data_IF_697253872584
#
_entry.id   IF_697253872584
#
_cell.length_a   1.000
_cell.length_b   1.000
_cell.length_c   1.000
_cell.angle_alpha   90.00
_cell.angle_beta   90.00
_cell.angle_gamma   90.00
#
_symmetry.space_group_name_H-M   'P 1'
#
loop_
_entity.id
_entity.type
_entity.pdbx_description
1 polymer ?
#
# COMPACT_ATOMS: atom_id res chain seq x y z
N UNK A 1 -7.16 7.11 14.67
CA UNK A 1 -6.62 6.17 13.74
C UNK A 1 -7.73 5.21 13.03
N UNK A 2 -7.54 4.63 11.83
CA UNK A 2 -8.24 3.63 11.05
C UNK A 2 -7.18 2.78 10.83
N UNK A 3 -7.30 1.81 10.70
CA UNK A 3 -6.34 0.55 10.70
C UNK A 3 -6.60 -0.41 11.30
N UNK A 4 -5.21 -0.96 12.46
CA UNK A 4 -4.65 -2.54 13.12
C UNK A 4 -3.77 -2.20 13.69
N UNK A 5 -4.24 -2.21 14.81
CA UNK A 5 -2.97 -2.56 16.16
C UNK A 5 -3.16 -3.62 16.59
N UNK A 6 -2.03 -4.83 16.33
CA UNK A 6 -1.84 -5.61 17.07
C UNK A 6 -0.45 -6.16 17.77
N UNK A 7 -0.65 -6.87 18.61
CA UNK A 7 0.48 -6.86 19.70
C UNK A 7 0.88 -8.48 20.13
N UNK A 8 1.93 -9.21 20.20
CA UNK A 8 1.77 -10.81 20.50
C UNK A 8 3.21 -10.84 21.35
N UNK A 9 3.34 -11.63 21.95
CA UNK A 9 4.61 -12.00 22.47
C UNK A 9 4.87 -13.29 22.05
N UNK A 10 6.51 -13.98 21.07
CA UNK A 10 7.22 -14.95 21.12
C UNK A 10 8.19 -15.18 21.28
N UNK A 11 8.30 -16.54 22.04
CA UNK A 11 9.22 -17.51 22.27
C UNK A 11 10.31 -17.86 21.14
N UNK A 12 11.56 -16.88 20.97
CA UNK A 12 12.54 -17.83 20.44
C UNK A 12 13.82 -18.02 21.22
N UNK A 13 14.57 -19.48 21.19
CA UNK A 13 15.38 -19.55 21.89
C UNK A 13 15.75 -19.52 22.86
N UNK A 14 14.74 -19.35 23.87
CA UNK A 14 14.66 -18.99 25.21
C UNK A 14 14.27 -17.09 25.30
N UNK A 15 14.15 -16.48 24.21
CA UNK A 15 14.22 -15.12 24.41
C UNK A 15 12.41 -15.09 23.70
N UNK A 16 12.39 -14.09 25.01
CA UNK A 16 10.80 -13.91 25.09
C UNK A 16 10.98 -12.20 24.33
N UNK A 17 10.40 -12.28 22.50
CA UNK A 17 9.99 -10.89 21.80
C UNK A 17 9.07 -10.19 21.48
N UNK A 18 8.51 -9.47 21.58
CA UNK A 18 7.42 -8.80 21.30
C UNK A 18 7.36 -8.07 19.93
N UNK A 19 6.24 -8.84 18.96
CA UNK A 19 6.19 -8.03 17.61
C UNK A 19 4.63 -7.74 17.87
N UNK A 20 4.60 -6.35 17.03
CA UNK A 20 3.86 -5.50 17.12
C UNK A 20 3.34 -4.85 16.06
N UNK A 21 2.58 -5.45 14.82
CA UNK A 21 1.94 -5.22 13.72
C UNK A 21 1.27 -3.80 13.44
N UNK A 22 1.40 -2.43 13.21
CA UNK A 22 1.04 -1.72 13.34
C UNK A 22 0.19 -1.09 11.68
N UNK A 23 -0.54 -1.02 11.81
CA UNK A 23 -1.49 -0.40 9.85
C UNK A 23 -2.17 0.82 10.00
N UNK A 24 -1.76 1.83 9.26
CA UNK A 24 -2.06 3.14 9.34
C UNK A 24 -3.06 3.33 7.76
N UNK A 25 -4.18 3.68 7.61
CA UNK A 25 -5.09 4.08 6.47
C UNK A 25 -5.15 5.51 6.46
N UNK A 26 -4.78 5.80 4.77
CA UNK A 26 -5.20 7.24 4.93
C UNK A 26 -6.20 7.22 4.63
N UNK A 27 -6.54 8.79 4.96
CA UNK A 27 -8.08 9.34 4.81
C UNK A 27 -8.09 10.29 3.68
N UNK A 28 -6.85 10.80 2.92
CA UNK A 28 -6.98 11.52 1.87
C UNK A 28 -7.28 11.34 0.61
N UNK A 29 -7.51 10.04 0.53
CA UNK A 29 -8.41 9.86 -0.76
C UNK A 29 -8.89 8.52 -0.40
N UNK A 30 -9.66 8.55 0.68
CA UNK A 30 -10.19 7.40 0.71
C UNK A 30 -11.77 7.23 -0.15
N UNK A 31 -12.05 5.92 -0.10
CA UNK A 31 -13.49 5.61 -0.73
C UNK A 31 -13.19 3.91 -0.55
N UNK A 32 -15.06 3.43 -0.88
CA UNK A 32 -15.02 2.11 -0.71
C UNK A 32 -14.42 1.50 -2.25
N UNK A 33 -14.08 0.36 -2.20
CA UNK A 33 -13.13 -0.38 -2.72
C UNK A 33 -13.95 -0.64 -3.68
N UNK A 34 -13.44 -0.44 -5.42
CA UNK A 34 -13.83 -0.39 -6.55
C UNK A 34 -14.40 1.78 -7.17
N UNK A 35 -15.05 1.93 -6.38
CA UNK A 35 -15.15 3.18 -6.36
C UNK A 35 -14.13 4.31 -6.31
N UNK A 36 -13.35 4.16 -5.56
CA UNK A 36 -11.75 5.17 -5.15
C UNK A 36 -10.88 4.31 -5.54
N UNK A 37 -9.98 4.85 -6.78
CA UNK A 37 -8.98 4.01 -7.32
C UNK A 37 -8.14 5.45 -7.34
N UNK A 38 -6.97 5.21 -7.90
CA UNK A 38 -5.95 6.37 -8.46
C UNK A 38 -5.00 7.19 -7.86
N UNK A 39 -5.22 8.28 -8.27
CA UNK A 39 -4.31 9.42 -7.88
C UNK A 39 -5.66 10.79 -7.70
N UNK A 40 -5.02 12.17 -6.75
CA UNK A 40 -5.83 12.73 -6.82
C UNK A 40 -4.66 14.05 -7.60
N UNK A 41 -4.70 15.48 -7.72
CA UNK A 41 -4.95 15.97 -8.30
C UNK A 41 -3.50 16.53 -7.35
N UNK A 42 -3.87 16.64 -6.36
CA UNK A 42 -2.86 16.84 -5.15
C UNK A 42 -1.92 15.71 -4.95
N UNK A 43 -1.76 14.55 -5.82
CA UNK A 43 -0.64 13.14 -5.47
C UNK A 43 -1.18 12.83 -4.53
N UNK A 44 -2.34 12.52 -3.99
CA UNK A 44 -2.63 11.60 -2.65
C UNK A 44 -3.28 10.16 -3.73
N UNK A 45 -2.42 8.77 -3.82
CA UNK A 45 -3.14 7.60 -4.00
C UNK A 45 -4.72 7.08 -3.06
N UNK A 46 -5.77 6.65 -3.88
CA UNK A 46 -6.28 6.03 -3.14
C UNK A 46 -5.96 5.00 -2.21
N UNK A 47 -6.66 4.51 -1.11
CA UNK A 47 -6.54 3.20 0.03
C UNK A 47 -5.09 3.02 -0.33
N UNK A 48 -4.12 3.91 0.28
CA UNK A 48 -2.96 4.56 0.75
C UNK A 48 -3.21 3.72 2.08
N UNK A 49 -1.97 2.58 2.34
CA UNK A 49 -1.97 2.10 4.17
C UNK A 49 -0.38 1.79 3.78
N UNK A 50 0.07 2.53 4.91
CA UNK A 50 1.20 2.28 5.80
C UNK A 50 1.27 0.59 6.69
N UNK A 51 2.49 0.34 6.75
CA UNK A 51 2.10 -1.12 7.77
C UNK A 51 3.56 -1.01 8.37
N UNK A 52 3.49 -1.16 9.47
CA UNK A 52 4.63 -1.14 10.05
C UNK A 52 5.02 -2.20 10.82
N UNK A 53 5.96 -3.49 11.07
CA UNK A 53 6.25 -3.65 12.28
C UNK A 53 7.59 -3.76 13.19
N UNK A 54 7.16 -3.41 14.49
CA UNK A 54 8.27 -3.27 15.27
C UNK A 54 8.64 -5.00 16.34
N UNK A 55 9.43 -4.94 16.00
CA UNK A 55 10.28 -6.01 17.06
C UNK A 55 11.02 -5.79 17.99
N UNK A 56 10.78 -6.12 19.38
CA UNK A 56 10.98 -5.62 20.48
C UNK A 56 12.35 -6.87 21.13
N UNK A 57 13.08 -7.05 21.55
CA UNK A 57 13.78 -8.21 22.58
C UNK A 57 12.93 -7.55 24.15
N UNK A 58 12.21 -8.31 24.41
CA UNK A 58 12.23 -8.32 25.41
C UNK A 58 12.58 -9.31 26.97
N UNK A 59 13.58 -9.93 26.61
CA UNK A 59 14.92 -10.26 27.56
C UNK A 59 14.74 -10.22 28.84
N UNK A 60 14.81 -10.70 29.74
CA UNK A 60 15.55 -10.06 30.95
C UNK A 60 17.39 -10.15 30.78
N UNK A 61 17.52 -11.12 29.68
CA UNK A 61 19.25 -11.35 29.51
C UNK A 61 19.81 -10.18 29.28
N UNK A 62 19.05 -8.70 28.33
CA UNK A 62 19.19 -7.99 27.70
C UNK A 62 20.19 -6.89 28.51
N UNK A 63 20.20 -6.97 30.22
CA UNK A 63 20.84 -5.68 30.88
C UNK A 63 20.33 -4.81 30.81
N UNK A 64 19.16 -4.70 30.65
CA UNK A 64 18.16 -3.31 30.66
C UNK A 64 18.29 -2.93 29.26
N UNK A 65 19.27 -2.86 28.33
CA UNK A 65 19.27 -2.93 26.94
C UNK A 65 18.40 -3.07 25.73
N UNK A 66 16.94 -2.83 26.06
CA UNK A 66 15.71 -3.43 25.03
C UNK A 66 16.25 -2.96 23.88
N UNK A 67 16.38 -3.55 22.96
CA UNK A 67 16.66 -3.52 21.61
C UNK A 67 15.01 -3.71 20.77
N UNK A 68 14.84 -2.50 19.74
CA UNK A 68 13.84 -2.60 18.75
C UNK A 68 14.64 -2.18 17.58
N UNK A 69 13.65 -3.17 16.38
CA UNK A 69 13.74 -3.01 15.05
C UNK A 69 12.74 -2.52 14.31
N UNK A 70 12.04 -1.81 13.92
CA UNK A 70 11.36 -0.96 12.84
C UNK A 70 11.10 -1.28 11.23
N UNK A 71 10.01 -2.21 11.04
CA UNK A 71 10.26 -2.05 9.32
C UNK A 71 9.07 -1.80 8.82
N UNK A 72 9.02 -0.87 7.76
CA UNK A 72 8.57 -0.30 7.08
C UNK A 72 7.89 -0.80 5.95
N UNK A 73 6.41 -0.67 5.19
CA UNK A 73 6.05 -1.04 3.94
C UNK A 73 4.63 -0.28 3.81
N UNK A 74 4.71 0.12 2.33
CA UNK A 74 3.59 1.02 1.81
C UNK A 74 2.59 -0.22 0.92
N UNK A 75 1.40 0.24 0.77
CA UNK A 75 0.69 -0.67 0.11
C UNK A 75 -0.30 1.17 -0.57
N UNK A 76 -0.70 1.11 -1.83
CA UNK A 76 -1.50 2.12 -2.39
C UNK A 76 -2.25 1.81 -3.92
N UNK A 77 -2.87 2.66 -4.42
CA UNK A 77 -3.41 2.56 -5.69
C UNK A 77 -1.97 2.86 -6.73
N UNK A 78 -1.89 2.58 -7.60
CA UNK A 78 -1.16 3.02 -9.21
C UNK A 78 -1.31 4.54 -9.11
N UNK A 79 0.15 5.01 -8.94
CA UNK A 79 0.04 6.79 -9.09
C UNK A 79 -0.01 7.01 -10.41
N UNK A 80 -1.30 6.78 -10.98
CA UNK A 80 -1.58 7.54 -11.78
C UNK A 80 -3.63 7.70 -12.09
N UNK A 81 -4.07 8.42 -12.96
CA UNK A 81 -5.64 9.12 -12.80
C UNK A 81 -6.35 7.28 -13.27
N UNK A 82 -6.39 6.53 -12.67
CA UNK A 82 -7.69 5.44 -13.02
C UNK A 82 -8.52 5.14 -12.38
N UNK A 83 -9.56 4.34 -12.86
CA UNK A 83 -11.05 4.19 -12.48
C UNK A 83 -11.31 2.77 -12.26
N UNK A 84 -12.23 2.32 -12.36
CA UNK A 84 -12.92 0.92 -12.27
C UNK A 84 -14.47 1.88 -13.22
N UNK A 85 -14.61 1.01 -14.51
CA UNK A 85 -15.92 1.74 -14.93
C UNK A 85 -16.94 0.91 -14.18
N UNK A 86 -18.03 1.59 -13.28
CA UNK A 86 -19.09 1.27 -12.32
C UNK A 86 -20.16 1.28 -12.89
N UNK A 87 -20.76 0.70 -14.08
CA UNK A 87 -22.24 0.84 -13.96
C UNK A 87 -23.17 -0.02 -12.89
N UNK A 88 -24.13 0.48 -12.74
CA UNK A 88 -25.31 -0.32 -11.41
C UNK A 88 -25.00 -1.91 -12.26
N UNK A 89 -25.64 -1.56 -13.50
CA UNK A 89 -25.84 -3.68 -13.94
C UNK A 89 -24.51 -4.21 -13.82
N UNK A 90 -23.71 -3.20 -14.04
CA UNK A 90 -22.23 -4.49 -14.39
C UNK A 90 -21.44 -4.79 -12.53
N UNK A 91 -21.98 -4.15 -11.93
CA UNK A 91 -22.12 -4.52 -10.30
C UNK A 91 -22.08 -6.12 -9.85
N UNK A 92 -23.15 -6.65 -10.67
CA UNK A 92 -24.00 -7.97 -10.35
C UNK A 92 -23.77 -9.01 -11.39
N UNK A 93 -23.00 -8.25 -12.51
CA UNK A 93 -22.29 -9.47 -14.03
C UNK A 93 -21.40 -9.82 -14.15
N UNK A 94 -20.35 -8.56 -13.15
CA UNK A 94 -18.67 -8.49 -14.15
C UNK A 94 -17.55 -8.85 -12.83
N UNK A 95 -16.98 -9.58 -12.07
CA UNK A 95 -16.43 -10.26 -11.11
C UNK A 95 -15.46 -8.71 -11.00
N UNK A 96 -14.14 -8.17 -12.26
CA UNK A 96 -13.75 -7.82 -12.48
C UNK A 96 -14.23 -6.42 -13.61
N UNK A 97 -15.29 -5.40 -13.33
CA UNK A 97 -14.87 -4.19 -14.09
C UNK A 97 -13.79 -3.84 -14.93
N UNK A 98 -13.45 -3.45 -15.77
CA UNK A 98 -12.65 -2.69 -16.83
C UNK A 98 -11.94 -1.66 -16.44
N UNK A 99 -11.02 -1.57 -16.52
CA UNK A 99 -9.75 -0.40 -16.03
C UNK A 99 -9.41 0.76 -16.87
N UNK A 100 -10.09 2.16 -16.54
CA UNK A 100 -9.98 3.47 -17.63
C UNK A 100 -8.92 4.12 -16.72
N UNK A 101 -8.39 4.24 -17.82
CA UNK A 101 -7.37 5.68 -17.50
C UNK A 101 -8.31 7.07 -18.37
N UNK A 102 -8.80 7.74 -17.07
CA UNK A 102 -9.30 8.87 -17.25
C UNK A 102 -8.49 10.57 -17.41
N UNK A 103 -7.30 10.44 -17.35
CA UNK A 103 -6.81 11.55 -17.52
C UNK A 103 -5.39 11.28 -18.31
N UNK A 104 -5.15 12.09 -19.25
CA UNK A 104 -3.77 12.24 -19.74
C UNK A 104 -3.12 13.13 -18.79
N UNK A 105 -2.44 12.98 -18.28
CA UNK A 105 -0.97 13.61 -18.15
C UNK A 105 0.18 13.48 -17.73
N UNK A 106 0.61 14.51 -19.60
CA UNK A 106 1.87 13.89 -20.03
C UNK A 106 3.20 14.59 -18.93
N UNK A 107 2.88 15.10 -18.42
CA UNK A 107 4.18 15.43 -17.44
C UNK A 107 4.53 15.13 -15.85
N UNK A 108 3.08 14.22 -15.93
CA UNK A 108 2.99 12.90 -14.57
C UNK A 108 3.49 13.79 -13.33
N UNK A 109 2.53 15.20 -13.41
CA UNK A 109 3.16 16.46 -12.11
C UNK A 109 2.80 15.66 -10.57
N UNK A 110 1.24 15.32 -11.13
CA UNK A 110 0.62 14.64 -9.59
C UNK A 110 1.48 13.16 -9.50
N UNK A 111 1.98 12.52 -9.94
CA UNK A 111 2.73 11.75 -9.49
C UNK A 111 3.84 11.84 -8.80
N UNK A 112 4.67 12.93 -9.50
CA UNK A 112 5.78 13.23 -9.28
C UNK A 112 5.54 13.75 -7.81
N UNK A 113 4.37 14.86 -7.57
CA UNK A 113 3.97 15.14 -6.05
C UNK A 113 3.92 14.21 -5.22
N UNK A 114 3.06 12.93 -5.61
CA UNK A 114 3.48 11.78 -4.96
C UNK A 114 4.28 10.81 -4.33
N UNK A 115 5.40 10.93 -5.47
CA UNK A 115 6.76 10.26 -5.13
C UNK A 115 7.49 10.90 -4.17
N UNK A 116 7.38 12.48 -4.70
CA UNK A 116 8.63 13.54 -3.48
C UNK A 116 7.93 13.35 -2.25
N UNK A 117 6.93 12.94 -1.95
CA UNK A 117 6.14 13.43 -0.35
C UNK A 117 6.68 11.33 -0.14
N UNK A 118 6.84 10.47 -0.64
CA UNK A 118 7.50 9.32 -0.36
C UNK A 118 8.65 9.42 -0.42
N UNK A 119 9.25 10.00 -1.02
CA UNK A 119 10.93 10.51 -1.28
C UNK A 119 11.35 11.15 0.89
N UNK A 120 10.83 12.21 0.70
CA UNK A 120 10.62 13.20 1.79
C UNK A 120 10.34 12.43 3.17
N UNK A 121 9.22 11.08 3.34
CA UNK A 121 9.60 10.50 4.32
C UNK A 121 10.09 9.19 4.63
N UNK A 122 10.29 8.35 3.44
CA UNK A 122 11.16 7.09 4.30
C UNK A 122 12.37 6.93 3.20
N UNK A 123 13.01 8.42 2.56
CA UNK A 123 14.35 8.38 2.07
C UNK A 123 13.93 7.50 0.60
N UNK A 124 14.88 7.47 0.63
CA UNK A 124 15.74 6.29 -1.45
C UNK A 124 16.88 4.82 -0.44
N UNK A 125 16.69 3.92 -1.45
CA UNK A 125 15.65 3.85 -2.52
C UNK A 125 13.94 3.54 -2.26
N UNK A 126 13.07 4.18 -3.13
CA UNK A 126 12.24 3.83 -3.16
C UNK A 126 11.97 2.21 -3.85
N UNK A 127 11.32 0.88 -3.95
CA UNK A 127 11.16 0.13 -4.69
C UNK A 127 9.54 -0.47 -5.12
N UNK A 128 8.88 -0.18 -6.12
CA UNK A 128 7.80 -0.47 -6.32
C UNK A 128 7.62 -1.99 -6.99
N UNK A 129 6.97 -2.90 -6.13
CA UNK A 129 6.41 -3.75 -6.81
C UNK A 129 4.80 -4.18 -7.51
N UNK A 130 4.58 -4.13 -8.46
CA UNK A 130 3.51 -4.41 -9.31
C UNK A 130 3.60 -6.36 -9.78
N UNK A 131 2.63 -6.49 -8.81
CA UNK A 131 1.98 -8.17 -9.62
C UNK A 131 0.68 -8.19 -10.46
N UNK A 132 0.95 -7.54 -11.97
CA UNK A 132 -0.24 -7.31 -12.70
C UNK A 132 0.11 -8.72 -13.61
N UNK A 133 -0.84 -9.85 -13.50
CA UNK A 133 -1.02 -10.59 -14.38
C UNK A 133 -1.05 -10.60 -15.66
N UNK A 134 -0.61 -10.55 -16.59
CA UNK A 134 -0.28 -10.38 -17.77
C UNK A 134 -0.98 -12.09 -18.25
N UNK A 135 -2.12 -11.80 -18.67
CA UNK A 135 -2.57 -12.77 -19.77
C UNK A 135 -1.95 -12.78 -21.32
N UNK A 136 -0.84 -13.81 -21.34
CA UNK A 136 -0.41 -13.84 -22.66
C UNK A 136 -1.59 -13.65 -23.94
N UNK A 137 -1.83 -12.74 -24.41
CA UNK A 137 -2.81 -13.28 -26.03
C UNK A 137 -1.81 -14.30 -27.19
N UNK A 138 -2.68 -15.26 -27.36
CA UNK A 138 -2.25 -15.87 -28.09
C UNK A 138 -2.54 -15.15 -29.37
N UNK A 139 -1.72 -14.32 -29.87
CA UNK A 139 -2.02 -13.94 -31.47
C UNK A 139 -1.81 -14.70 -32.19
N UNK A 140 -3.09 -15.31 -32.52
CA UNK A 140 -3.79 -15.45 -34.02
C UNK A 140 -3.30 -14.99 -35.45
N UNK A 141 -2.03 -14.63 -35.94
CA UNK A 141 -2.44 -13.96 -37.04
C UNK A 141 -2.51 -15.32 -38.19
N UNK A 142 -3.45 -14.83 -38.88
CA UNK A 142 -3.35 -15.68 -40.70
C UNK A 142 -2.80 -15.95 -40.64
#
# INVERSE_FOLDING_TARGET
MYGYIGQTDINIYERTIIVTLIARKSVKNAGPRFYKRGLTFDGYVANEIETEQIVTDNTLLSYGLRKSSSYVQLRGSAPFFWSHFTTEKQNLVCAKPPILVNVVDPYHRSAAIHFNRIFKRYGIPIICLNLVKVRAFSINLP
#
